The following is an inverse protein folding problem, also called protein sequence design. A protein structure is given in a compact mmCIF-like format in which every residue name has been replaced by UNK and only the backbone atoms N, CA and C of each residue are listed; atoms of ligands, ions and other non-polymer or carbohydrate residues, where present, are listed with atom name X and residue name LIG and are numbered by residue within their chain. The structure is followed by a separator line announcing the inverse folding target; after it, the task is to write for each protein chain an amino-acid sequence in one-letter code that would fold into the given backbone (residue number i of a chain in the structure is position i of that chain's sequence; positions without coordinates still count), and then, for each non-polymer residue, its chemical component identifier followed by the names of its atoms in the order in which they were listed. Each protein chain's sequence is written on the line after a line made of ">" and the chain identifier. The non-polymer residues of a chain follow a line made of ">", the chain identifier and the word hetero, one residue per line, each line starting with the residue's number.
data_IF_465655197251
#
_entry.id   IF_465655197251
#
_cell.length_a   1.000
_cell.length_b   1.000
_cell.length_c   1.000
_cell.angle_alpha   90.00
_cell.angle_beta   90.00
_cell.angle_gamma   90.00
#
_symmetry.space_group_name_H-M   'P 1'
#
loop_
_entity.id
_entity.type
_entity.pdbx_description
1 polymer ?
#
# COMPACT_ATOMS: atom_id res chain seq x y z
N UNK A 1 -17.44 46.93 -78.62
CA UNK A 1 -16.10 46.09 -79.45
C UNK A 1 -15.17 46.57 -78.45
N UNK A 2 -14.68 46.15 -77.28
CA UNK A 2 -13.45 46.39 -76.45
C UNK A 2 -11.82 45.81 -77.61
N UNK A 3 -11.37 46.81 -77.96
CA UNK A 3 -10.10 46.46 -78.85
C UNK A 3 -9.05 45.65 -77.65
N UNK A 4 -9.19 44.23 -77.80
CA UNK A 4 -7.93 43.78 -76.75
C UNK A 4 -6.40 44.27 -77.08
N UNK A 5 -6.25 44.64 -76.21
CA UNK A 5 -4.70 45.23 -76.75
C UNK A 5 -3.76 44.13 -76.40
N UNK A 6 -3.04 44.12 -77.26
CA UNK A 6 -1.48 42.60 -77.57
C UNK A 6 -0.56 42.50 -76.51
N UNK A 7 -0.34 42.16 -75.41
CA UNK A 7 0.66 41.84 -74.21
C UNK A 7 1.94 41.76 -75.51
N UNK A 8 2.61 43.13 -75.03
CA UNK A 8 4.03 42.49 -75.76
C UNK A 8 4.71 41.33 -75.67
N UNK A 9 5.30 40.67 -76.84
CA UNK A 9 5.80 39.80 -76.60
C UNK A 9 7.35 39.65 -76.17
N UNK A 10 7.65 39.02 -75.25
CA UNK A 10 9.01 39.00 -74.52
C UNK A 10 10.02 38.90 -75.75
N UNK A 11 11.48 39.38 -75.75
CA UNK A 11 12.68 38.69 -76.41
C UNK A 11 13.04 37.86 -75.76
N UNK A 12 13.67 36.73 -76.24
CA UNK A 12 14.54 35.51 -75.96
C UNK A 12 15.24 35.71 -74.52
N UNK A 13 16.14 37.18 -74.90
CA UNK A 13 16.67 37.31 -73.38
C UNK A 13 16.01 37.77 -72.35
N UNK A 14 14.80 38.20 -72.72
CA UNK A 14 14.17 39.14 -71.51
C UNK A 14 13.23 37.54 -70.58
N UNK A 15 12.93 36.78 -71.42
CA UNK A 15 12.54 35.49 -70.98
C UNK A 15 13.25 34.58 -70.39
N UNK A 16 14.57 34.21 -70.93
CA UNK A 16 15.95 33.90 -69.78
C UNK A 16 16.41 34.58 -68.54
N UNK A 17 16.10 35.74 -68.92
CA UNK A 17 16.14 36.70 -67.85
C UNK A 17 15.22 36.52 -66.34
N UNK A 18 13.64 36.32 -66.91
CA UNK A 18 12.67 35.99 -65.96
C UNK A 18 12.58 34.53 -65.58
N UNK A 19 13.02 33.91 -66.29
CA UNK A 19 12.53 32.53 -65.78
C UNK A 19 14.07 32.19 -64.79
N UNK A 20 15.56 32.83 -64.86
CA UNK A 20 16.26 32.56 -63.89
C UNK A 20 16.10 33.45 -62.59
N UNK A 21 15.36 34.93 -63.07
CA UNK A 21 14.83 35.13 -61.53
C UNK A 21 13.56 34.54 -60.83
N UNK A 22 12.54 33.37 -61.73
CA UNK A 22 11.62 32.94 -61.03
C UNK A 22 12.36 31.97 -60.43
N UNK A 23 13.20 31.09 -60.65
CA UNK A 23 14.21 29.72 -60.28
C UNK A 23 14.83 30.24 -59.29
N UNK A 24 15.54 31.80 -59.09
CA UNK A 24 16.21 32.00 -58.07
C UNK A 24 14.84 32.21 -56.49
N UNK A 25 14.23 33.22 -57.56
CA UNK A 25 13.14 32.60 -56.21
C UNK A 25 12.55 31.89 -55.73
N UNK A 26 11.72 31.10 -56.32
CA UNK A 26 11.75 29.68 -56.05
C UNK A 26 12.54 28.86 -54.82
N UNK A 27 14.06 29.34 -55.42
CA UNK A 27 15.12 28.14 -54.63
C UNK A 27 15.27 29.25 -52.97
N UNK A 28 15.04 30.68 -53.34
CA UNK A 28 14.89 31.12 -52.17
C UNK A 28 13.70 30.73 -50.88
N UNK A 29 12.75 30.13 -51.81
CA UNK A 29 11.29 30.23 -50.79
C UNK A 29 11.55 28.83 -50.18
N UNK A 30 12.12 28.08 -51.29
CA UNK A 30 12.24 26.40 -50.99
C UNK A 30 13.32 26.59 -50.00
N UNK A 31 14.08 27.07 -50.02
CA UNK A 31 15.48 27.30 -48.67
C UNK A 31 15.21 27.77 -47.50
N UNK A 32 14.27 28.44 -47.48
CA UNK A 32 13.62 29.07 -46.73
C UNK A 32 12.53 28.34 -45.95
N UNK A 33 11.99 27.79 -46.71
CA UNK A 33 10.83 26.62 -46.14
C UNK A 33 11.04 25.68 -45.42
N UNK A 34 12.41 24.98 -46.12
CA UNK A 34 12.86 24.22 -45.55
C UNK A 34 14.19 24.42 -44.30
N UNK A 35 14.76 25.46 -44.44
CA UNK A 35 15.44 26.02 -42.90
C UNK A 35 14.08 25.92 -41.63
N UNK A 36 12.82 26.58 -42.20
CA UNK A 36 11.89 26.76 -41.06
C UNK A 36 11.54 25.25 -40.78
N UNK A 37 11.22 24.15 -41.85
CA UNK A 37 10.98 22.97 -41.87
C UNK A 37 11.79 22.38 -40.34
N UNK A 38 13.40 22.33 -40.57
CA UNK A 38 14.18 21.57 -40.16
C UNK A 38 14.19 22.60 -38.80
N UNK A 39 13.85 23.63 -38.33
CA UNK A 39 13.86 24.35 -37.21
C UNK A 39 12.46 23.99 -36.30
N UNK A 40 11.76 23.95 -36.90
CA UNK A 40 10.08 23.62 -36.26
C UNK A 40 10.75 22.12 -35.95
N UNK A 41 11.29 20.47 -36.95
CA UNK A 41 11.35 19.63 -36.53
C UNK A 41 12.10 19.09 -35.14
N UNK A 42 13.19 20.67 -35.52
CA UNK A 42 14.59 20.52 -34.38
C UNK A 42 13.81 20.48 -33.22
N UNK A 43 13.13 22.13 -32.92
CA UNK A 43 12.23 22.04 -31.49
C UNK A 43 11.44 21.17 -31.14
N UNK A 44 10.57 20.40 -32.12
CA UNK A 44 9.41 19.33 -31.26
C UNK A 44 10.00 18.14 -31.21
N UNK A 45 11.57 17.84 -31.72
CA UNK A 45 12.52 16.91 -31.61
C UNK A 45 13.05 16.84 -29.77
N UNK A 46 13.37 18.04 -29.53
CA UNK A 46 14.21 18.45 -28.42
C UNK A 46 13.00 18.53 -27.30
N UNK A 47 12.21 19.19 -27.80
CA UNK A 47 10.79 19.20 -26.98
C UNK A 47 10.18 17.53 -26.57
N UNK A 48 10.09 16.38 -27.72
CA UNK A 48 9.95 15.65 -26.93
C UNK A 48 10.95 14.82 -26.56
N UNK A 49 12.42 14.99 -26.19
CA UNK A 49 13.51 14.28 -25.96
C UNK A 49 13.99 15.11 -24.54
N UNK A 50 13.45 16.02 -24.15
CA UNK A 50 13.29 16.86 -23.21
C UNK A 50 12.25 16.28 -22.08
N UNK A 51 11.00 16.02 -22.79
CA UNK A 51 9.86 15.44 -21.85
C UNK A 51 9.95 14.13 -21.74
N UNK A 52 10.72 13.30 -22.61
CA UNK A 52 11.24 11.85 -22.08
C UNK A 52 12.14 12.08 -21.07
N UNK A 53 12.98 12.73 -21.02
CA UNK A 53 13.88 12.89 -19.80
C UNK A 53 13.43 12.87 -18.98
N UNK A 54 12.72 14.23 -18.52
CA UNK A 54 11.81 14.87 -17.32
C UNK A 54 10.96 13.44 -16.61
N UNK A 55 10.19 13.03 -17.68
CA UNK A 55 9.03 11.76 -17.43
C UNK A 55 9.76 10.55 -17.48
N UNK A 56 11.02 10.65 -17.39
CA UNK A 56 11.68 8.75 -17.49
C UNK A 56 13.05 8.29 -17.01
N UNK A 57 13.89 9.80 -17.46
CA UNK A 57 15.18 9.02 -16.93
C UNK A 57 15.92 9.96 -15.73
N UNK A 58 15.18 11.15 -15.35
CA UNK A 58 15.69 11.63 -14.52
C UNK A 58 15.56 11.53 -13.32
N UNK A 59 16.51 11.76 -12.11
CA UNK A 59 16.97 10.84 -10.95
C UNK A 59 15.00 11.79 -10.18
N UNK A 60 14.69 10.39 -9.73
CA UNK A 60 13.67 10.80 -9.02
C UNK A 60 14.71 10.95 -7.27
N UNK A 61 15.06 9.66 -7.01
CA UNK A 61 16.26 9.16 -5.66
C UNK A 61 17.48 8.72 -6.15
N UNK A 62 18.36 9.20 -5.06
CA UNK A 62 19.50 7.95 -5.16
C UNK A 62 19.70 6.83 -4.36
N UNK A 63 19.88 5.89 -4.09
CA UNK A 63 20.18 5.35 -2.83
C UNK A 63 21.80 4.59 -3.08
N UNK A 64 22.73 5.28 -2.28
CA UNK A 64 24.16 4.80 -2.25
C UNK A 64 24.91 4.97 -3.26
N UNK A 65 24.59 6.11 -3.98
CA UNK A 65 24.82 6.83 -4.91
C UNK A 65 24.06 6.11 -6.37
N UNK A 66 23.39 5.15 -6.35
CA UNK A 66 22.71 4.31 -7.52
C UNK A 66 21.20 4.87 -7.56
N UNK A 67 20.92 5.66 -9.04
CA UNK A 67 19.97 6.40 -9.06
C UNK A 67 18.71 5.39 -9.95
N UNK A 68 17.43 6.38 -8.55
CA UNK A 68 16.51 5.69 -9.03
C UNK A 68 15.49 6.63 -9.88
N UNK A 69 14.73 5.91 -11.25
CA UNK A 69 14.62 7.25 -12.03
C UNK A 69 12.97 7.11 -11.98
N UNK A 70 12.86 8.75 -12.01
CA UNK A 70 11.72 9.19 -12.64
C UNK A 70 10.67 8.38 -12.53
N UNK A 71 10.49 7.59 -13.91
CA UNK A 71 9.81 6.46 -14.58
C UNK A 71 9.15 5.72 -13.35
N UNK A 72 10.74 4.97 -12.55
CA UNK A 72 10.26 4.02 -11.00
C UNK A 72 9.25 4.41 -10.27
N UNK A 73 9.82 5.83 -10.15
CA UNK A 73 8.80 6.37 -8.81
C UNK A 73 7.22 6.49 -9.29
N UNK A 74 7.22 7.14 -10.81
CA UNK A 74 5.73 7.54 -11.05
C UNK A 74 4.92 5.97 -11.59
N UNK A 75 5.87 4.91 -11.80
CA UNK A 75 5.14 3.59 -11.89
C UNK A 75 5.03 3.44 -10.38
N UNK A 76 5.59 3.34 -9.26
CA UNK A 76 5.24 2.66 -7.92
C UNK A 76 3.90 3.35 -7.31
N UNK A 77 3.81 4.96 -7.36
CA UNK A 77 3.02 6.03 -7.00
C UNK A 77 1.66 5.60 -8.11
N UNK A 78 1.43 5.10 -9.80
CA UNK A 78 0.46 4.96 -10.16
C UNK A 78 0.12 3.61 -9.57
N UNK A 79 1.00 2.39 -9.07
CA UNK A 79 0.38 1.15 -8.66
C UNK A 79 -0.51 1.60 -7.60
N UNK A 80 0.19 2.09 -6.60
CA UNK A 80 -0.34 2.15 -5.33
C UNK A 80 -1.50 2.98 -5.07
N UNK A 81 -1.43 3.62 -6.01
CA UNK A 81 -3.17 4.79 -6.27
C UNK A 81 -4.43 3.78 -6.76
N UNK A 82 -3.96 3.35 -8.13
CA UNK A 82 -4.90 1.92 -8.62
C UNK A 82 -5.17 0.99 -7.59
N UNK A 83 -4.32 0.56 -6.67
CA UNK A 83 -4.67 -0.35 -5.33
C UNK A 83 -5.79 0.36 -4.53
N UNK A 84 -5.81 1.63 -4.71
CA UNK A 84 -6.41 2.48 -3.50
C UNK A 84 -7.39 2.56 -4.16
N UNK A 85 -7.69 3.33 -5.53
CA UNK A 85 -9.64 3.39 -6.01
C UNK A 85 -9.83 1.64 -6.45
N UNK A 86 -9.19 1.20 -5.80
CA UNK A 86 -10.17 -0.73 -6.73
C UNK A 86 -10.77 -0.79 -5.20
N UNK A 87 -9.44 -0.95 -3.97
CA UNK A 87 -9.99 -1.39 -2.69
C UNK A 87 -10.96 -0.55 -1.47
N UNK A 88 -10.94 0.52 -2.29
CA UNK A 88 -11.96 2.05 -1.93
C UNK A 88 -13.17 1.61 -2.87
N UNK A 89 -13.27 1.24 -4.33
CA UNK A 89 -14.67 1.42 -4.98
C UNK A 89 -14.34 2.98 -5.33
N UNK A 90 -13.64 3.67 -5.87
CA UNK A 90 -13.74 5.27 -6.19
C UNK A 90 -13.86 4.53 -7.64
N UNK A 91 -14.85 5.41 -8.21
CA UNK A 91 -15.15 5.50 -9.30
C UNK A 91 -14.29 6.63 -10.55
N UNK A 92 -14.11 5.83 -11.71
CA UNK A 92 -13.15 6.71 -12.33
C UNK A 92 -14.19 7.91 -12.88
N UNK A 93 -13.28 8.90 -12.76
CA UNK A 93 -13.47 10.10 -12.89
C UNK A 93 -13.31 11.60 -11.43
N UNK A 94 -13.21 10.60 -10.52
CA UNK A 94 -13.38 11.41 -9.14
C UNK A 94 -11.63 11.47 -8.59
N UNK A 95 -10.96 11.15 -9.41
CA UNK A 95 -9.32 11.08 -9.51
C UNK A 95 -9.14 12.76 -9.19
N UNK A 96 -10.14 13.73 -9.43
CA UNK A 96 -9.41 15.19 -8.98
C UNK A 96 -10.44 15.66 -8.07
N UNK A 97 -11.39 14.92 -7.24
CA UNK A 97 -11.83 15.06 -6.17
C UNK A 97 -10.46 16.08 -5.05
N UNK A 98 -11.00 16.72 -4.50
CA UNK A 98 -10.08 17.77 -3.47
C UNK A 98 -9.93 16.47 -2.47
N UNK A 99 -10.58 15.92 -1.48
CA UNK A 99 -10.69 14.61 -0.71
C UNK A 99 -9.43 13.99 -0.90
N UNK A 100 -9.23 13.44 -2.97
CA UNK A 100 -8.62 12.43 -3.26
C UNK A 100 -7.09 13.02 -3.59
N UNK A 101 -7.19 14.09 -3.52
CA UNK A 101 -5.66 15.25 -4.07
C UNK A 101 -4.69 14.50 -2.86
N UNK A 102 -5.62 15.24 -1.40
CA UNK A 102 -4.62 14.95 -0.07
C UNK A 102 -3.88 13.32 -0.27
N UNK A 103 -4.97 12.53 -0.50
CA UNK A 103 -4.69 11.20 -0.36
C UNK A 103 -3.77 10.65 -1.92
N UNK A 104 -3.52 11.61 -3.12
CA UNK A 104 -2.83 11.34 -3.93
C UNK A 104 -1.23 11.89 -3.12
N UNK A 105 -1.00 13.33 -2.63
CA UNK A 105 0.02 13.21 -2.06
C UNK A 105 0.76 12.49 -0.98
N UNK A 106 -0.11 11.69 -0.12
CA UNK A 106 0.48 10.45 0.48
C UNK A 106 1.01 9.47 0.38
N UNK A 107 0.57 8.93 -1.59
CA UNK A 107 1.32 8.40 -1.84
C UNK A 107 2.72 9.01 -3.13
N UNK A 108 2.30 9.63 -3.17
CA UNK A 108 3.65 10.25 -3.59
C UNK A 108 4.98 10.29 -2.83
N UNK A 109 4.79 10.59 -1.44
CA UNK A 109 5.77 10.26 -0.36
C UNK A 109 6.00 8.83 -0.48
N UNK A 110 5.09 7.97 0.16
CA UNK A 110 4.77 6.31 -0.04
C UNK A 110 5.56 6.02 -1.19
N UNK A 111 5.39 5.86 -2.30
CA UNK A 111 6.41 5.69 -3.40
C UNK A 111 7.77 5.50 -3.45
N UNK A 112 8.01 6.47 -2.89
CA UNK A 112 9.90 7.14 -2.73
C UNK A 112 10.11 5.95 -1.63
N UNK A 113 9.22 6.29 -0.12
CA UNK A 113 9.44 5.13 0.83
C UNK A 113 9.52 3.29 0.70
N UNK A 114 8.75 2.98 -0.31
CA UNK A 114 8.31 1.89 -1.13
C UNK A 114 9.90 1.61 -1.86
N UNK A 115 10.39 2.47 -2.65
CA UNK A 115 11.16 2.41 -3.91
C UNK A 115 12.69 2.16 -2.61
N UNK A 116 13.15 3.06 -1.77
CA UNK A 116 14.12 2.87 -0.84
C UNK A 116 13.35 1.36 -0.03
N UNK A 117 12.53 0.74 0.24
CA UNK A 117 12.63 -0.21 0.97
C UNK A 117 13.05 -1.59 -0.19
N UNK A 118 12.56 -1.54 -1.48
CA UNK A 118 12.82 -2.01 -2.33
C UNK A 118 14.73 -2.31 -2.64
N UNK A 119 15.38 -1.11 -2.86
CA UNK A 119 16.80 -1.25 -2.59
C UNK A 119 17.44 -1.88 -1.66
N UNK A 120 17.07 -1.34 -0.28
CA UNK A 120 17.18 -2.04 0.93
C UNK A 120 17.25 -3.66 0.69
N UNK A 121 15.66 -4.25 0.46
CA UNK A 121 15.78 -5.40 0.73
C UNK A 121 16.66 -6.48 -0.50
N UNK A 122 16.57 -5.63 -2.13
CA UNK A 122 17.37 -5.71 -3.23
C UNK A 122 19.22 -6.23 -2.71
N UNK A 123 19.33 -5.38 -1.80
CA UNK A 123 20.95 -5.22 -1.56
C UNK A 123 20.85 -5.90 -0.34
N UNK A 124 20.32 -6.40 0.81
CA UNK A 124 20.24 -7.33 1.54
C UNK A 124 20.29 -8.78 1.30
N UNK A 125 19.59 -8.91 0.36
CA UNK A 125 19.29 -9.91 -0.29
C UNK A 125 20.53 -11.03 -0.83
N UNK A 126 21.14 -9.62 -2.10
CA UNK A 126 22.50 -9.89 -2.48
C UNK A 126 23.47 -10.36 -1.72
N UNK A 127 23.35 -9.81 -0.86
CA UNK A 127 24.83 -9.30 0.58
C UNK A 127 24.55 -11.65 1.20
N UNK A 128 23.12 -11.60 1.50
CA UNK A 128 23.16 -12.32 2.12
C UNK A 128 22.65 -13.65 1.03
N UNK A 129 23.22 -13.97 -0.04
CA UNK A 129 22.84 -14.72 -1.24
C UNK A 129 21.26 -15.26 -0.88
N UNK A 130 20.61 -14.47 -1.16
CA UNK A 130 19.21 -14.81 -0.98
C UNK A 130 18.26 -14.44 -2.85
N UNK A 131 17.98 -15.12 -3.36
CA UNK A 131 17.09 -15.50 -4.14
C UNK A 131 15.79 -15.95 -4.38
N UNK A 132 15.04 -15.14 -4.60
CA UNK A 132 13.31 -15.47 -5.01
C UNK A 132 13.23 -16.01 -6.43
N UNK A 133 13.07 -17.75 -6.55
CA UNK A 133 12.52 -18.35 -7.67
C UNK A 133 11.45 -17.72 -8.01
N UNK A 134 11.58 -17.85 -9.49
CA UNK A 134 10.72 -17.30 -10.68
C UNK A 134 9.09 -18.25 -10.35
N UNK A 135 9.42 -19.67 -9.78
CA UNK A 135 8.18 -20.31 -9.63
C UNK A 135 7.36 -20.10 -8.24
N UNK A 136 8.47 -19.40 -7.74
CA UNK A 136 7.76 -18.67 -6.14
C UNK A 136 7.00 -17.57 -6.12
N UNK A 137 7.70 -16.66 -7.09
CA UNK A 137 6.65 -15.18 -7.81
C UNK A 137 5.68 -16.10 -8.52
N UNK A 138 5.63 -16.43 -9.02
CA UNK A 138 4.40 -17.19 -10.37
C UNK A 138 3.27 -17.74 -9.11
N UNK A 139 3.87 -18.47 -7.69
CA UNK A 139 2.80 -19.30 -6.96
C UNK A 139 2.12 -18.26 -6.17
N UNK A 140 3.10 -16.95 -5.68
CA UNK A 140 2.54 -16.13 -5.32
C UNK A 140 1.57 -15.48 -5.60
N UNK A 141 1.66 -14.64 -6.76
CA UNK A 141 0.83 -14.03 -8.11
C UNK A 141 -0.29 -14.60 -7.88
N UNK A 142 -0.37 -15.95 -8.83
CA UNK A 142 -1.50 -16.84 -8.47
C UNK A 142 -1.88 -16.89 -7.07
N UNK A 143 -1.74 -16.96 -5.96
CA UNK A 143 -2.39 -17.00 -4.36
C UNK A 143 -2.82 -15.76 -4.50
N UNK A 144 -2.58 -14.58 -4.37
CA UNK A 144 -2.68 -12.95 -4.09
C UNK A 144 -3.78 -13.00 -5.60
N UNK A 145 -3.99 -13.08 -6.09
CA UNK A 145 -4.60 -12.27 -7.55
C UNK A 145 -5.92 -14.14 -8.03
N UNK A 146 -5.35 -14.85 -7.97
CA UNK A 146 -6.37 -15.32 -8.25
C UNK A 146 -7.73 -15.70 -7.66
N UNK A 147 -8.98 -16.23 -8.06
CA UNK A 147 -10.30 -16.04 -7.33
C UNK A 147 -10.71 -17.21 -8.08
N UNK A 148 -11.95 -17.56 -6.81
CA UNK A 148 -12.60 -18.97 -6.96
C UNK A 148 -14.17 -18.54 -6.83
N UNK A 149 -14.80 -19.40 -7.63
CA UNK A 149 -16.23 -19.52 -7.40
C UNK A 149 -16.52 -20.67 -6.47
N UNK A 150 -17.38 -20.09 -5.22
CA UNK A 150 -17.75 -21.33 -4.24
C UNK A 150 -18.80 -21.01 -3.71
N UNK A 151 -19.47 -22.18 -3.16
CA UNK A 151 -20.63 -22.24 -2.46
C UNK A 151 -20.66 -22.79 -1.24
N UNK A 152 -21.23 -22.50 0.24
CA UNK A 152 -21.31 -23.33 1.26
C UNK A 152 -22.36 -23.45 1.68
N UNK A 153 -22.21 -24.11 2.75
CA UNK A 153 -23.33 -24.86 3.73
C UNK A 153 -23.02 -24.26 5.10
N UNK A 154 -23.36 -23.49 5.83
CA UNK A 154 -22.87 -22.89 7.48
C UNK A 154 -23.67 -23.23 8.29
N UNK A 155 -22.94 -24.26 9.23
CA UNK A 155 -23.65 -24.56 10.58
C UNK A 155 -23.15 -23.63 11.89
N UNK A 156 -24.03 -22.67 12.11
CA UNK A 156 -23.12 -21.96 13.70
C UNK A 156 -23.51 -23.00 14.96
N UNK A 157 -22.81 -22.69 15.62
CA UNK A 157 -23.05 -22.47 17.62
C UNK A 157 -22.94 -21.62 18.16
N UNK A 158 -23.46 -21.44 19.20
CA UNK A 158 -23.53 -20.25 20.37
C UNK A 158 -21.82 -20.75 21.42
N UNK A 159 -21.34 -19.74 20.69
CA UNK A 159 -20.23 -19.50 21.93
C UNK A 159 -20.66 -19.09 23.13
N UNK A 160 -21.45 -18.44 23.56
CA UNK A 160 -22.45 -18.24 24.75
C UNK A 160 -22.96 -19.23 25.46
N UNK A 161 -23.55 -20.31 24.37
CA UNK A 161 -24.59 -21.42 25.17
C UNK A 161 -24.05 -21.84 26.54
N UNK A 162 -24.62 -22.49 27.52
CA UNK A 162 -24.55 -23.13 28.48
C UNK A 162 -23.44 -24.03 28.65
N UNK A 163 -24.14 -25.09 27.61
CA UNK A 163 -22.97 -26.15 27.03
C UNK A 163 -22.66 -25.62 25.87
N UNK A 164 -21.43 -25.24 25.87
CA UNK A 164 -20.70 -24.65 24.50
C UNK A 164 -20.25 -26.37 24.15
N UNK A 165 -19.30 -26.92 24.73
CA UNK A 165 -19.00 -28.33 24.33
C UNK A 165 -20.17 -28.86 23.37
N UNK A 166 -21.08 -29.46 23.85
CA UNK A 166 -22.64 -30.04 23.57
C UNK A 166 -23.02 -29.45 22.22
N UNK A 167 -23.10 -28.32 22.06
CA UNK A 167 -23.74 -27.34 21.26
C UNK A 167 -22.66 -27.39 20.06
N UNK A 168 -21.31 -27.10 20.14
CA UNK A 168 -20.72 -27.23 19.03
C UNK A 168 -20.62 -28.65 18.59
N UNK A 169 -20.69 -29.87 19.37
CA UNK A 169 -20.42 -31.04 18.93
C UNK A 169 -22.01 -31.50 17.81
N UNK A 170 -23.08 -31.11 18.52
CA UNK A 170 -24.23 -30.79 17.82
C UNK A 170 -24.25 -30.46 16.10
N UNK A 171 -23.25 -29.09 16.26
CA UNK A 171 -23.23 -28.52 14.68
C UNK A 171 -22.25 -29.13 14.08
N UNK A 172 -21.24 -29.92 14.90
CA UNK A 172 -20.42 -30.83 14.08
C UNK A 172 -21.32 -32.36 12.97
N UNK A 173 -22.21 -32.70 14.31
CA UNK A 173 -22.72 -33.78 13.85
C UNK A 173 -23.54 -33.66 13.05
N UNK A 174 -24.47 -31.71 12.80
CA UNK A 174 -24.95 -31.72 11.75
C UNK A 174 -24.59 -31.51 10.38
N UNK A 175 -23.31 -30.94 10.46
CA UNK A 175 -22.45 -30.53 9.45
C UNK A 175 -21.99 -31.91 8.59
N UNK A 176 -21.82 -32.97 9.46
CA UNK A 176 -21.15 -34.12 8.76
C UNK A 176 -22.46 -34.94 8.04
N UNK A 177 -23.76 -34.93 8.75
CA UNK A 177 -24.82 -35.62 8.09
C UNK A 177 -24.91 -34.68 6.50
N UNK A 178 -24.49 -33.44 6.80
CA UNK A 178 -25.55 -32.89 5.75
C UNK A 178 -24.27 -32.94 4.96
N UNK A 179 -22.88 -33.05 4.91
CA UNK A 179 -21.36 -33.14 4.02
C UNK A 179 -22.11 -34.90 3.58
N UNK A 180 -22.11 -35.48 4.36
CA UNK A 180 -22.72 -37.02 4.30
C UNK A 180 -23.57 -37.16 2.67
N UNK A 181 -24.73 -36.93 2.62
CA UNK A 181 -25.68 -36.62 1.77
C UNK A 181 -25.19 -36.25 0.39
N UNK A 182 -24.23 -34.78 0.45
CA UNK A 182 -23.88 -33.99 -0.44
C UNK A 182 -23.29 -34.96 -1.38
N UNK A 183 -21.86 -35.85 -0.32
CA UNK A 183 -20.85 -36.56 -1.01
C UNK A 183 -21.45 -37.60 -2.10
N UNK A 184 -22.77 -38.14 -1.58
CA UNK A 184 -23.41 -39.40 -2.46
C UNK A 184 -24.00 -38.91 -3.80
N UNK A 185 -24.22 -37.67 -4.14
CA UNK A 185 -24.11 -37.13 -5.08
C UNK A 185 -23.64 -35.57 -5.40
N UNK A 186 -22.00 -35.45 -5.39
CA UNK A 186 -21.65 -33.91 -5.98
C UNK A 186 -21.97 -32.92 -6.53
N UNK A 187 -22.46 -33.13 -7.43
CA UNK A 187 -23.11 -32.55 -8.56
C UNK A 187 -24.57 -32.28 -8.65
N UNK A 188 -25.29 -32.75 -7.77
CA UNK A 188 -26.88 -32.38 -7.51
C UNK A 188 -27.07 -31.22 -6.86
N UNK A 189 -26.79 -29.75 -8.01
CA UNK A 189 -27.23 -29.04 -7.61
C UNK A 189 -28.77 -28.61 -6.93
N UNK A 190 -29.74 -29.67 -7.51
CA UNK A 190 -31.08 -29.52 -6.63
C UNK A 190 -30.92 -29.68 -5.18
N UNK A 191 -29.94 -31.21 -4.64
CA UNK A 191 -30.34 -31.53 -3.55
C UNK A 191 -29.43 -30.69 -2.49
N UNK A 192 -27.99 -29.71 -3.28
CA UNK A 192 -27.23 -29.12 -2.59
C UNK A 192 -27.96 -27.68 -2.42
N UNK A 193 -28.70 -27.02 -3.40
CA UNK A 193 -29.74 -25.79 -3.31
C UNK A 193 -31.07 -26.31 -2.05
N UNK A 194 -31.50 -27.46 -2.18
CA UNK A 194 -32.39 -27.60 -1.24
C UNK A 194 -31.47 -27.79 0.51
N UNK A 195 -30.72 -28.40 0.77
CA UNK A 195 -29.77 -28.39 1.92
C UNK A 195 -29.15 -27.18 2.33
N UNK A 196 -28.88 -26.18 1.11
CA UNK A 196 -28.21 -25.15 1.66
C UNK A 196 -29.86 -24.20 2.28
N UNK A 197 -31.14 -24.00 1.60
CA UNK A 197 -31.86 -23.45 2.17
C UNK A 197 -32.23 -23.91 3.10
N UNK A 198 -32.47 -25.04 3.99
CA UNK A 198 -33.33 -25.72 4.74
C UNK A 198 -32.49 -25.85 5.96
N UNK A 199 -30.94 -26.02 5.54
CA UNK A 199 -29.95 -25.84 6.99
C UNK A 199 -28.64 -24.61 6.88
N UNK A 200 -28.77 -23.94 6.01
CA UNK A 200 -27.46 -23.08 6.10
C UNK A 200 -28.14 -21.67 6.45
N UNK A 201 -27.20 -21.38 7.96
CA UNK A 201 -27.75 -20.24 8.75
C UNK A 201 -27.09 -18.99 8.57
N UNK A 202 -26.17 -19.18 6.74
CA UNK A 202 -25.66 -17.91 6.48
C UNK A 202 -26.91 -17.38 5.81
N UNK A 203 -27.23 -16.16 6.05
CA UNK A 203 -28.47 -15.20 5.95
C UNK A 203 -28.56 -14.42 4.26
N UNK A 204 -26.92 -14.59 3.90
CA UNK A 204 -26.51 -14.11 2.62
C UNK A 204 -26.62 -14.90 1.65
N UNK A 205 -26.17 -16.22 1.59
CA UNK A 205 -26.00 -16.89 0.72
C UNK A 205 -27.08 -17.76 0.75
N UNK A 206 -27.80 -18.21 1.42
CA UNK A 206 -28.90 -19.17 1.96
C UNK A 206 -29.81 -19.07 1.08
N UNK A 207 -30.98 -18.10 0.95
CA UNK A 207 -31.87 -17.59 -0.03
C UNK A 207 -31.16 -18.69 -1.70
N UNK A 208 -29.87 -18.22 -2.25
CA UNK A 208 -29.27 -18.43 -3.14
C UNK A 208 -28.79 -20.02 -3.52
N UNK A 209 -29.12 -20.56 -2.36
CA UNK A 209 -28.05 -22.11 -2.42
C UNK A 209 -26.65 -22.41 -1.78
N UNK A 210 -26.47 -21.23 -0.95
CA UNK A 210 -25.15 -21.09 -0.48
C UNK A 210 -24.33 -20.00 -1.25
N UNK A 211 -24.32 -19.83 -2.80
CA UNK A 211 -23.42 -19.36 -3.52
C UNK A 211 -22.78 -18.13 -2.73
N UNK A 212 -21.40 -17.80 -3.13
CA UNK A 212 -20.56 -16.90 -2.76
C UNK A 212 -20.27 -15.89 -3.81
N UNK A 213 -20.44 -16.21 -5.23
CA UNK A 213 -19.67 -15.90 -6.29
C UNK A 213 -18.27 -16.14 -6.53
N UNK A 214 -17.84 -15.00 -7.00
CA UNK A 214 -16.07 -15.09 -7.40
C UNK A 214 -15.30 -14.00 -5.79
N UNK A 215 -14.28 -15.26 -5.75
CA UNK A 215 -13.81 -14.39 -4.07
C UNK A 215 -12.61 -14.52 -4.05
N UNK A 216 -11.27 -13.60 -4.00
CA UNK A 216 -10.04 -13.82 -3.75
C UNK A 216 -9.43 -14.01 -2.33
N UNK A 217 -8.02 -13.93 -2.55
CA UNK A 217 -7.49 -13.77 -0.85
C UNK A 217 -7.96 -12.59 -0.39
N UNK A 218 -8.08 -13.35 1.28
CA UNK A 218 -8.18 -12.18 1.99
C UNK A 218 -9.89 -11.77 2.46
N UNK A 219 -10.70 -12.11 1.30
CA UNK A 219 -12.32 -12.04 1.35
C UNK A 219 -13.25 -12.70 2.58
N UNK A 220 -12.91 -14.04 2.63
CA UNK A 220 -13.00 -14.81 3.70
C UNK A 220 -12.40 -15.32 4.71
N UNK A 221 -12.97 -15.93 6.27
CA UNK A 221 -11.83 -16.11 7.10
C UNK A 221 -10.86 -17.37 6.50
N UNK A 222 -9.89 -17.55 7.68
CA UNK A 222 -8.56 -17.79 7.09
C UNK A 222 -9.61 -19.30 6.98
N UNK A 223 -9.34 -20.28 7.72
CA UNK A 223 -10.21 -21.44 7.91
C UNK A 223 -10.72 -21.90 6.66
N UNK A 224 -11.75 -21.09 6.47
CA UNK A 224 -12.22 -21.26 4.95
C UNK A 224 -11.56 -20.73 3.84
N UNK A 225 -10.80 -19.85 3.59
CA UNK A 225 -10.06 -19.77 2.51
C UNK A 225 -8.87 -20.92 2.07
N UNK A 226 -8.16 -21.66 3.84
CA UNK A 226 -7.38 -22.76 3.14
C UNK A 226 -7.90 -23.69 2.77
N UNK A 227 -8.94 -24.29 3.48
CA UNK A 227 -10.05 -25.30 2.79
C UNK A 227 -10.42 -25.20 1.65
N UNK A 228 -10.76 -24.02 1.08
CA UNK A 228 -11.53 -23.91 -0.51
C UNK A 228 -9.89 -24.03 -1.22
N UNK A 229 -8.84 -23.86 -0.89
CA UNK A 229 -7.58 -23.60 -1.75
C UNK A 229 -7.13 -25.06 -1.81
N UNK A 230 -7.61 -25.86 -1.07
CA UNK A 230 -6.94 -27.35 -0.95
C UNK A 230 -7.97 -28.00 -1.58
N UNK A 231 -9.22 -27.70 -1.26
CA UNK A 231 -10.26 -28.59 -2.60
C UNK A 231 -10.12 -28.69 -4.03
N UNK A 232 -10.28 -30.06 -4.55
CA UNK A 232 -10.37 -29.42 -6.06
C UNK A 232 -11.68 -28.87 -6.78
N UNK A 233 -12.01 -29.06 -7.83
CA UNK A 233 -13.23 -28.55 -8.05
C UNK A 233 -14.16 -29.59 -8.32
N UNK A 234 -15.73 -29.26 -7.85
CA UNK A 234 -16.66 -29.97 -7.17
C UNK A 234 -16.58 -30.83 -6.44
N UNK A 235 -15.07 -31.18 -5.46
CA UNK A 235 -14.86 -31.72 -4.45
C UNK A 235 -16.03 -31.28 -2.98
N UNK A 236 -16.20 -31.80 -2.25
CA UNK A 236 -17.37 -31.30 -1.13
C UNK A 236 -16.03 -31.46 0.17
N UNK A 237 -15.92 -30.41 0.66
CA UNK A 237 -14.89 -30.17 1.87
C UNK A 237 -15.77 -31.17 3.23
N UNK A 238 -14.47 -31.33 4.08
CA UNK A 238 -15.04 -31.78 5.66
C UNK A 238 -15.75 -30.64 6.36
N UNK A 239 -16.53 -30.73 6.99
CA UNK A 239 -16.56 -29.47 8.03
C UNK A 239 -15.67 -28.63 8.66
N UNK A 240 -15.51 -27.29 7.90
CA UNK A 240 -14.63 -26.60 8.84
C UNK A 240 -14.48 -25.57 9.59
N UNK A 241 -14.59 -25.97 10.56
CA UNK A 241 -14.56 -24.98 11.94
C UNK A 241 -14.17 -23.60 11.72
N UNK A 242 -14.87 -22.55 11.70
CA UNK A 242 -14.32 -20.72 12.43
C UNK A 242 -14.99 -20.64 13.02
N UNK A 243 -14.93 -18.72 13.53
CA UNK A 243 -15.62 -18.66 14.55
C UNK A 243 -16.85 -18.32 14.48
N UNK A 244 -17.57 -18.35 12.98
CA UNK A 244 -19.07 -18.54 12.65
C UNK A 244 -19.54 -19.91 13.10
N UNK A 245 -19.19 -20.76 12.97
CA UNK A 245 -19.34 -22.32 13.21
C UNK A 245 -18.66 -23.45 11.60
N UNK A 246 -19.69 -24.30 11.64
CA UNK A 246 -18.91 -25.06 10.75
C UNK A 246 -19.21 -24.63 9.46
N UNK A 247 -18.68 -24.77 8.44
CA UNK A 247 -18.52 -24.92 6.69
C UNK A 247 -18.50 -25.97 5.85
N UNK A 248 -19.46 -26.34 5.09
CA UNK A 248 -19.37 -27.45 4.45
C UNK A 248 -19.09 -26.37 2.98
N UNK A 249 -17.89 -26.71 2.53
CA UNK A 249 -17.83 -25.80 1.26
C UNK A 249 -17.50 -27.06 -0.23
N UNK A 250 -18.11 -26.39 -1.18
CA UNK A 250 -17.03 -26.57 -2.73
C UNK A 250 -16.77 -25.50 -3.29
N UNK A 251 -15.74 -25.45 -4.03
CA UNK A 251 -15.51 -24.76 -5.07
C UNK A 251 -15.98 -25.20 -6.77
N UNK A 252 -16.68 -24.52 -7.15
CA UNK A 252 -17.07 -24.65 -8.39
C UNK A 252 -16.38 -24.81 -9.53
N UNK A 253 -15.15 -23.28 -9.89
CA UNK A 253 -14.48 -23.14 -10.70
C UNK A 253 -13.20 -22.30 -10.20
N UNK A 254 -12.25 -21.90 -10.55
CA UNK A 254 -11.27 -21.44 -10.57
C UNK A 254 -11.21 -20.20 -11.60
N UNK A 255 -10.33 -19.37 -11.64
CA UNK A 255 -10.22 -18.18 -12.79
C UNK A 255 -8.22 -17.61 -12.45
N UNK A 256 -7.88 -17.29 -12.80
CA UNK A 256 -6.40 -16.96 -12.87
C UNK A 256 -6.15 -15.25 -12.30
N UNK A 257 -5.03 -14.87 -12.23
CA UNK A 257 -5.28 -13.61 -12.51
C UNK A 257 -5.35 -12.41 -13.68
N UNK A 258 -5.24 -13.06 -14.16
CA UNK A 258 -5.51 -12.05 -15.56
C UNK A 258 -6.99 -12.02 -15.71
N UNK A 259 -7.77 -12.64 -15.60
CA UNK A 259 -9.39 -12.67 -15.20
C UNK A 259 -9.83 -12.19 -14.13
N UNK A 260 -8.78 -11.69 -12.96
CA UNK A 260 -9.89 -10.98 -11.90
C UNK A 260 -9.50 -9.08 -12.48
N UNK A 261 -10.35 -8.76 -11.80
CA UNK A 261 -11.27 -7.17 -12.81
C UNK A 261 -10.26 -6.48 -12.18
N UNK A 262 -9.31 -6.52 -10.55
CA UNK A 262 -8.60 -5.89 -10.35
C UNK A 262 -7.39 -5.59 -11.40
N UNK A 263 -6.46 -7.00 -11.41
CA UNK A 263 -5.74 -7.13 -12.72
C UNK A 263 -5.97 -6.62 -13.83
N UNK A 264 -7.32 -6.91 -14.47
CA UNK A 264 -7.67 -6.02 -15.45
C UNK A 264 -7.54 -4.45 -15.70
N UNK A 265 -8.20 -3.82 -14.57
CA UNK A 265 -7.73 -2.62 -14.18
C UNK A 265 -6.54 -2.02 -14.31
N UNK A 266 -5.25 -2.54 -14.02
CA UNK A 266 -3.91 -2.57 -13.87
C UNK A 266 -3.77 -2.95 -15.15
N UNK A 267 -3.67 -3.41 -15.88
CA UNK A 267 -3.36 -3.70 -17.10
C UNK A 267 -3.62 -2.29 -18.52
N UNK A 268 -5.27 -2.29 -17.68
CA UNK A 268 -5.64 -1.46 -18.71
C UNK A 268 -4.86 0.26 -18.53
N UNK A 269 -4.78 0.29 -17.31
CA UNK A 269 -3.93 1.28 -16.90
C UNK A 269 -2.51 1.33 -17.26
N UNK A 270 -1.96 0.55 -18.35
CA UNK A 270 -0.60 0.20 -18.97
C UNK A 270 0.56 -0.78 -17.91
N UNK A 271 0.09 -1.54 -16.77
CA UNK A 271 0.79 -1.99 -15.78
C UNK A 271 1.13 -3.49 -16.85
N UNK A 272 1.95 -4.15 -16.84
CA UNK A 272 2.40 -5.37 -17.17
C UNK A 272 2.29 -6.27 -16.13
N UNK A 273 1.87 -7.74 -16.46
CA UNK A 273 2.41 -8.89 -15.83
C UNK A 273 3.80 -8.84 -15.25
N UNK A 274 4.50 -8.35 -16.00
CA UNK A 274 6.30 -8.47 -15.22
C UNK A 274 6.24 -7.03 -14.05
N UNK A 275 5.47 -6.07 -14.34
CA UNK A 275 5.13 -5.25 -12.96
C UNK A 275 4.55 -5.38 -11.70
N UNK A 276 3.63 -6.19 -12.11
CA UNK A 276 2.81 -6.55 -10.73
C UNK A 276 3.57 -8.03 -10.11
N UNK A 277 4.29 -8.85 -11.10
CA UNK A 277 5.10 -9.86 -10.38
C UNK A 277 6.45 -9.05 -9.69
N UNK A 278 7.26 -8.22 -10.16
CA UNK A 278 8.10 -7.26 -9.31
C UNK A 278 7.64 -6.76 -7.72
N UNK A 279 6.25 -6.80 -7.84
CA UNK A 279 5.92 -6.00 -6.66
C UNK A 279 5.77 -7.65 -5.45
N UNK A 280 5.35 -8.86 -6.33
CA UNK A 280 5.04 -10.08 -5.53
C UNK A 280 6.18 -10.44 -5.09
N UNK A 281 7.76 -10.20 -5.95
CA UNK A 281 8.97 -10.69 -5.66
C UNK A 281 9.53 -9.73 -4.39
N UNK A 282 9.22 -8.30 -4.14
CA UNK A 282 9.65 -7.83 -3.14
C UNK A 282 8.53 -8.23 -1.81
N UNK A 283 7.33 -8.68 -1.87
CA UNK A 283 6.62 -9.23 -1.07
C UNK A 283 7.19 -10.47 -0.22
N UNK A 284 7.45 -11.01 -1.17
CA UNK A 284 8.34 -12.54 -0.82
C UNK A 284 9.30 -11.94 -0.02
N UNK A 285 10.27 -11.09 -0.82
CA UNK A 285 11.47 -10.77 0.26
C UNK A 285 11.33 -9.86 1.92
N UNK A 286 10.02 -9.34 1.19
CA UNK A 286 9.42 -8.66 2.99
C UNK A 286 9.47 -9.61 3.73
N UNK A 287 8.56 -10.94 3.51
CA UNK A 287 8.24 -12.13 4.46
C UNK A 287 9.26 -12.73 5.03
N UNK A 288 10.09 -13.00 3.79
CA UNK A 288 11.54 -13.85 4.28
C UNK A 288 12.68 -13.13 5.09
N UNK A 289 12.82 -11.85 5.11
CA UNK A 289 13.28 -11.00 5.93
C UNK A 289 12.32 -10.29 7.53
N UNK A 290 11.19 -10.14 7.11
CA UNK A 290 10.04 -10.05 8.79
C UNK A 290 10.21 -11.45 9.04
N UNK A 291 10.38 -12.75 8.32
CA UNK A 291 10.51 -14.18 9.29
C UNK A 291 12.01 -14.01 9.98
N UNK A 292 12.62 -13.70 9.19
CA UNK A 292 14.25 -13.88 9.97
C UNK A 292 14.66 -12.87 11.06
N UNK A 293 13.93 -11.40 11.11
CA UNK A 293 14.19 -11.00 12.33
C UNK A 293 13.47 -11.14 13.32
N UNK A 294 12.36 -12.09 13.15
CA UNK A 294 11.64 -12.41 14.11
C UNK A 294 12.03 -13.61 14.50
N UNK A 295 13.07 -14.80 13.44
CA UNK A 295 13.80 -16.07 14.03
C UNK A 295 15.17 -15.38 14.83
N UNK A 296 15.65 -14.43 15.11
CA UNK A 296 16.16 -13.62 16.03
C UNK A 296 15.72 -14.05 17.98
N UNK A 297 14.54 -13.90 17.99
CA UNK A 297 14.24 -14.17 19.25
C UNK A 297 13.92 -12.89 19.75
N UNK A 298 13.20 -12.57 20.88
CA UNK A 298 13.76 -11.26 21.89
C UNK A 298 14.38 -12.15 22.89
N UNK A 299 15.42 -10.97 23.29
CA UNK A 299 16.51 -11.22 24.62
C UNK A 299 15.45 -10.31 25.43
N UNK A 300 15.88 -11.45 26.55
CA UNK A 300 14.93 -10.81 27.86
C UNK A 300 16.24 -11.29 29.07
N UNK A 301 16.35 -10.75 30.46
CA UNK A 301 15.99 -9.49 30.28
C UNK A 301 16.40 -8.61 29.85
N UNK A 302 15.86 -6.94 29.45
CA UNK A 302 16.76 -6.22 28.50
C UNK A 302 16.97 -5.21 28.94
N UNK A 303 17.33 -4.05 28.71
CA UNK A 303 17.42 -2.42 29.77
C UNK A 303 16.32 -2.04 28.64
N UNK A 304 15.20 -1.31 29.58
CA UNK A 304 13.71 -0.91 29.53
C UNK A 304 13.26 0.48 30.13
N UNK A 305 12.72 1.44 29.74
CA UNK A 305 12.25 2.85 30.51
C UNK A 305 10.88 3.20 30.24
N UNK A 306 10.76 3.58 31.94
CA UNK A 306 8.86 3.51 31.80
C UNK A 306 8.40 4.92 30.74
N UNK A 307 7.55 5.13 30.58
CA UNK A 307 7.30 6.54 30.05
C UNK A 307 5.89 6.80 29.99
N UNK A 308 5.85 8.02 29.99
CA UNK A 308 3.91 8.98 29.45
C UNK A 308 4.36 9.46 28.23
N UNK A 309 2.96 9.29 27.04
CA UNK A 309 2.92 10.13 26.46
C UNK A 309 2.13 11.13 26.04
N UNK A 310 1.98 12.28 25.51
CA UNK A 310 1.07 13.00 24.88
C UNK A 310 0.70 13.43 23.64
N UNK A 311 -0.05 12.84 22.85
CA UNK A 311 -0.44 12.13 21.28
C UNK A 311 -1.27 13.34 20.75
N UNK A 312 -1.14 14.33 19.61
CA UNK A 312 -1.92 14.65 19.48
C UNK A 312 -2.19 14.28 17.72
N UNK A 313 -3.30 14.85 17.08
CA UNK A 313 -2.84 14.78 15.41
C UNK A 313 -1.80 15.87 15.23
N UNK A 314 -0.94 15.42 14.14
CA UNK A 314 -0.23 16.04 13.23
C UNK A 314 -1.02 17.29 12.79
N UNK A 315 -0.88 18.74 12.84
CA UNK A 315 -1.84 19.76 11.99
C UNK A 315 -1.29 19.85 10.76
N UNK A 316 -2.41 19.59 10.18
CA UNK A 316 -2.52 19.49 8.70
C UNK A 316 -3.61 20.72 7.61
N UNK A 317 -3.33 21.39 6.69
CA UNK A 317 -4.31 21.77 6.16
C UNK A 317 -5.19 20.97 5.09
N UNK A 318 -5.91 20.51 5.64
CA UNK A 318 -7.27 19.40 4.57
C UNK A 318 -8.02 20.02 3.89
N UNK A 319 -8.32 20.43 2.77
CA UNK A 319 -9.65 20.02 1.79
C UNK A 319 -10.04 21.69 2.60
N UNK A 320 -9.20 22.47 2.86
CA UNK A 320 -9.80 23.86 3.24
C UNK A 320 -10.42 24.52 4.42
N UNK A 321 -10.53 23.54 5.46
CA UNK A 321 -10.93 23.45 6.58
C UNK A 321 -9.66 24.37 7.53
N UNK A 322 -9.20 25.57 7.38
CA UNK A 322 -8.36 26.21 7.74
C UNK A 322 -8.77 26.60 9.52
N UNK A 323 -10.29 26.47 9.75
CA UNK A 323 -10.25 26.47 11.41
C UNK A 323 -9.78 24.92 11.85
N UNK A 324 -10.39 24.00 11.69
CA UNK A 324 -9.86 22.79 11.87
C UNK A 324 -8.07 22.50 11.91
N UNK A 325 -7.23 22.97 10.85
CA UNK A 325 -5.62 23.17 11.13
C UNK A 325 -5.49 24.45 12.19
N UNK A 326 -5.93 25.43 12.54
CA UNK A 326 -5.34 26.34 13.05
C UNK A 326 -5.75 25.98 14.51
N UNK A 327 -7.04 25.04 15.07
CA UNK A 327 -7.22 24.87 16.11
C UNK A 327 -6.44 23.76 16.55
N UNK A 328 -5.81 22.84 15.79
CA UNK A 328 -4.53 21.44 15.98
C UNK A 328 -3.10 22.46 16.59
N UNK A 329 -2.69 23.54 15.45
CA UNK A 329 -1.60 24.26 15.63
C UNK A 329 -2.12 25.10 17.19
N UNK A 330 -2.82 25.49 17.55
CA UNK A 330 -3.06 25.96 18.94
C UNK A 330 -2.92 25.16 19.82
N UNK A 331 -3.64 24.09 19.68
CA UNK A 331 -3.32 22.65 20.51
C UNK A 331 -1.96 22.52 20.54
N UNK A 332 -1.35 22.34 19.66
CA UNK A 332 0.18 21.78 19.93
C UNK A 332 0.85 22.78 20.76
N UNK A 333 1.03 24.15 19.95
CA UNK A 333 1.52 25.05 20.89
C UNK A 333 1.03 25.35 22.79
N UNK A 334 -0.32 25.14 22.91
CA UNK A 334 -0.52 25.25 24.19
C UNK A 334 -0.24 24.15 24.91
N UNK A 335 0.03 23.07 23.94
CA UNK A 335 0.51 21.54 25.09
C UNK A 335 2.29 22.46 25.16
N UNK A 336 2.96 22.78 24.69
CA UNK A 336 4.07 22.91 24.44
C UNK A 336 4.44 23.90 25.38
N UNK A 337 3.94 24.91 25.71
CA UNK A 337 3.39 26.35 26.42
C UNK A 337 3.53 25.28 27.84
N UNK A 338 2.54 24.67 27.64
CA UNK A 338 1.99 24.09 29.38
C UNK A 338 3.13 23.23 29.78
N UNK A 339 3.79 22.27 28.93
CA UNK A 339 5.12 21.67 29.30
C UNK A 339 6.17 22.19 29.59
N UNK A 340 6.56 23.13 28.94
CA UNK A 340 7.92 24.50 29.21
C UNK A 340 7.87 25.14 30.45
N UNK A 341 6.32 25.53 30.71
CA UNK A 341 6.21 26.21 32.04
C UNK A 341 6.09 25.46 32.97
N UNK A 342 6.42 24.10 32.60
CA UNK A 342 6.67 22.83 33.96
C UNK A 342 5.32 22.25 34.27
N UNK A 343 4.12 22.47 33.98
CA UNK A 343 3.05 21.98 34.51
C UNK A 343 2.99 20.47 34.15
N UNK A 344 2.51 19.97 35.62
CA UNK A 344 2.56 18.11 35.62
C UNK A 344 2.30 17.39 33.92
N UNK A 345 3.24 16.58 33.47
CA UNK A 345 3.03 16.13 32.33
C UNK A 345 1.60 15.09 32.03
N UNK A 346 1.02 14.46 33.58
CA UNK A 346 -0.10 13.47 33.37
C UNK A 346 -1.14 14.93 33.54
N UNK A 347 -1.35 15.99 34.09
CA UNK A 347 -2.22 17.13 33.80
C UNK A 347 -2.86 17.18 32.41
N UNK A 348 -1.43 17.53 31.41
CA UNK A 348 -1.18 18.21 30.41
C UNK A 348 -1.55 16.71 29.32
N UNK A 349 -1.00 15.47 29.36
CA UNK A 349 -1.70 14.45 28.90
C UNK A 349 -3.59 14.31 29.11
N UNK A 350 -3.76 14.92 30.36
CA UNK A 350 -5.51 14.23 30.46
C UNK A 350 -6.17 15.09 29.86
N UNK A 351 -5.76 16.78 30.05
CA UNK A 351 -6.11 17.51 29.04
C UNK A 351 -6.63 17.78 27.72
N UNK A 352 -5.32 17.30 26.86
CA UNK A 352 -5.04 17.51 25.53
C UNK A 352 -4.97 16.32 24.96
N UNK A 353 -4.24 15.13 25.71
CA UNK A 353 -4.12 13.73 24.23
C UNK A 353 -5.15 12.99 23.86
N UNK A 354 -5.42 13.00 23.05
CA UNK A 354 -5.98 12.29 21.79
C UNK A 354 -6.08 10.45 22.04
N UNK A 355 -4.66 10.21 22.09
CA UNK A 355 -5.05 9.12 22.84
C UNK A 355 -5.46 8.16 23.92
N UNK A 356 -6.78 7.68 23.75
CA UNK A 356 -7.55 7.36 24.38
C UNK A 356 -7.02 5.69 25.28
N UNK A 357 -5.91 5.35 24.88
CA UNK A 357 -5.63 4.53 25.71
C UNK A 357 -4.81 4.08 27.21
N UNK A 358 -4.47 6.12 26.82
CA UNK A 358 -3.25 6.25 28.30
C UNK A 358 -3.56 7.64 28.64
N UNK A 359 -4.43 8.57 27.55
CA UNK A 359 -4.94 9.86 28.08
C UNK A 359 -5.38 9.72 29.48
N UNK A 360 -6.26 9.03 30.23
CA UNK A 360 -7.12 9.05 31.39
C UNK A 360 -5.69 8.32 32.83
N UNK A 361 -5.12 7.88 32.09
CA UNK A 361 -4.17 7.35 32.84
C UNK A 361 -2.46 8.75 33.02
N UNK A 362 -2.73 9.33 32.56
CA UNK A 362 -2.06 10.66 32.48
C UNK A 362 -0.74 10.62 31.38
N UNK A 363 -1.19 9.21 30.48
CA UNK A 363 -0.42 9.40 29.43
C UNK A 363 0.40 7.88 29.58
N UNK A 364 0.23 7.15 30.82
CA UNK A 364 1.34 6.44 31.19
C UNK A 364 1.19 5.20 30.20
N UNK A 365 2.36 4.63 29.23
CA UNK A 365 2.18 3.89 29.17
C UNK A 365 2.96 2.74 29.57
N UNK A 366 3.47 2.36 30.83
CA UNK A 366 3.82 1.64 31.49
C UNK A 366 6.08 1.51 30.42
N UNK A 367 6.26 0.10 31.17
CA UNK A 367 7.58 -0.11 30.43
C UNK A 367 7.43 -0.63 29.23
N UNK A 368 8.79 0.31 28.43
CA UNK A 368 9.20 -0.17 26.82
C UNK A 368 10.28 -0.28 26.86
N UNK A 369 10.78 -1.56 25.80
CA UNK A 369 12.12 -2.09 25.54
C UNK A 369 12.45 -1.52 24.19
N UNK A 370 13.81 -1.55 23.67
CA UNK A 370 14.03 -1.41 22.39
C UNK A 370 13.13 -2.44 21.42
N UNK A 371 12.56 -1.74 20.37
CA UNK A 371 12.03 -2.25 19.19
C UNK A 371 10.73 -2.36 19.39
N UNK A 372 10.09 -1.62 20.74
CA UNK A 372 8.31 -1.57 20.70
C UNK A 372 7.93 -0.55 20.41
N UNK A 373 8.63 0.59 19.86
CA UNK A 373 8.10 2.28 19.47
C UNK A 373 9.06 1.68 18.13
N UNK A 374 8.18 1.99 17.04
CA UNK A 374 8.38 2.37 15.37
C UNK A 374 9.31 4.05 15.12
N UNK A 375 9.02 4.64 15.87
CA UNK A 375 9.41 5.79 15.88
C UNK A 375 10.71 5.79 16.70
N UNK A 376 11.88 5.69 15.61
CA UNK A 376 13.50 5.15 16.07
C UNK A 376 14.25 6.43 16.42
N UNK A 377 13.86 7.70 16.57
CA UNK A 377 14.17 8.88 16.55
C UNK A 377 13.82 9.16 18.04
N UNK A 378 12.30 8.97 18.43
CA UNK A 378 11.97 9.09 19.92
C UNK A 378 12.01 7.98 20.25
N UNK A 379 12.07 6.37 20.09
CA UNK A 379 12.53 5.27 21.00
C UNK A 379 14.24 6.01 21.48
N UNK A 380 15.30 6.09 20.43
CA UNK A 380 16.82 6.80 20.68
C UNK A 380 16.95 7.57 21.99
N UNK A 381 16.21 8.87 21.48
CA UNK A 381 15.99 9.60 22.73
C UNK A 381 16.11 9.43 23.70
N UNK A 382 14.34 8.21 24.51
CA UNK A 382 14.08 7.91 25.42
C UNK A 382 15.03 7.18 25.99
N UNK A 383 15.89 6.52 25.38
CA UNK A 383 16.70 5.84 26.28
C UNK A 383 18.21 6.36 26.69
N UNK A 384 18.09 7.32 25.70
CA UNK A 384 19.05 8.22 26.31
C UNK A 384 19.26 9.43 27.11
N UNK A 385 18.12 9.89 26.88
CA UNK A 385 17.58 11.12 28.21
C UNK A 385 16.96 10.76 29.69
N UNK A 386 17.87 11.12 30.51
CA UNK A 386 17.89 10.95 32.17
C UNK A 386 16.54 10.50 32.60
N UNK A 387 15.85 9.98 33.48
CA UNK A 387 14.87 9.73 33.98
C UNK A 387 13.79 11.13 34.65
N UNK A 388 13.07 11.17 34.54
CA UNK A 388 12.34 12.63 34.99
C UNK A 388 11.97 13.72 33.65
N UNK A 389 13.16 13.28 32.78
CA UNK A 389 12.74 14.45 31.76
C UNK A 389 11.89 14.26 30.44
N UNK A 390 11.76 15.16 29.23
CA UNK A 390 11.07 15.49 28.66
C UNK A 390 11.64 15.14 27.49
N UNK A 391 10.66 14.25 26.52
CA UNK A 391 11.64 14.45 24.83
C UNK A 391 11.34 15.85 24.46
N UNK A 392 12.39 15.66 23.25
CA UNK A 392 11.84 16.58 21.94
C UNK A 392 10.35 16.71 21.09
N UNK A 393 10.03 17.03 20.79
CA UNK A 393 8.56 17.40 20.01
C UNK A 393 8.92 16.57 18.97
N UNK A 394 8.24 15.18 18.80
CA UNK A 394 8.28 14.36 17.64
C UNK A 394 7.00 14.35 16.89
N UNK A 395 7.70 15.33 15.56
CA UNK A 395 6.40 15.17 14.14
C UNK A 395 6.09 13.86 13.39
N UNK A 396 5.27 13.21 13.54
CA UNK A 396 4.67 12.01 12.60
C UNK A 396 4.22 12.55 11.54
N UNK A 397 4.03 11.97 10.42
CA UNK A 397 3.01 11.92 9.56
C UNK A 397 1.23 12.39 9.82
N UNK A 398 0.90 11.58 10.77
CA UNK A 398 -0.51 11.90 11.52
C UNK A 398 -0.84 12.38 13.15
N UNK A 399 0.30 11.83 13.66
CA UNK A 399 0.43 12.23 14.95
C UNK A 399 1.86 13.06 15.51
N UNK A 400 1.67 14.16 15.86
CA UNK A 400 2.42 15.20 17.16
C UNK A 400 2.49 14.20 18.46
N UNK A 401 3.95 14.02 19.17
CA UNK A 401 4.25 13.47 20.12
C UNK A 401 4.87 13.78 21.10
N UNK A 402 4.85 13.87 22.21
CA UNK A 402 6.17 14.51 23.45
C UNK A 402 5.90 13.34 24.54
N UNK A 403 6.91 12.86 24.90
CA UNK A 403 7.41 11.53 25.96
C UNK A 403 7.51 12.29 27.33
N UNK A 404 7.74 11.92 28.09
CA UNK A 404 8.29 11.84 29.42
C UNK A 404 9.14 10.09 30.10
N UNK A 405 9.95 10.42 30.22
CA UNK A 405 10.80 9.43 30.96
C UNK A 405 10.63 9.07 31.98
N UNK A 406 9.87 8.63 32.97
CA UNK A 406 9.31 8.37 34.31
C UNK A 406 10.36 7.80 35.09
N UNK A 407 10.88 6.11 34.79
CA UNK A 407 12.19 5.78 35.26
C UNK A 407 12.74 4.70 34.50
N UNK A 408 13.74 4.10 34.97
CA UNK A 408 14.70 3.63 33.67
C UNK A 408 14.90 2.07 34.68
N UNK A 409 15.49 1.29 33.77
CA UNK A 409 16.21 -0.13 34.41
C UNK A 409 17.05 -0.82 33.63
N UNK A 410 17.94 -0.89 33.65
CA UNK A 410 19.38 -1.75 32.63
C UNK A 410 19.32 -3.00 32.58
N UNK A 411 17.78 -3.81 33.37
CA UNK A 411 17.84 -4.63 33.35
C UNK A 411 16.46 -5.26 33.83
N UNK A 412 15.51 -6.00 32.85
CA UNK A 412 14.09 -6.16 32.95
C UNK A 412 13.84 -7.23 32.37
N UNK A 413 13.05 -7.77 33.01
CA UNK A 413 12.10 -9.29 32.41
C UNK A 413 10.94 -8.78 31.13
N UNK A 414 10.84 -9.15 30.28
CA UNK A 414 10.05 -9.05 28.94
C UNK A 414 8.80 -9.92 29.76
N UNK A 415 7.35 -9.06 29.78
CA UNK A 415 6.27 -9.94 29.24
C UNK A 415 5.51 -10.38 28.51
N UNK A 416 4.96 -11.05 28.58
CA UNK A 416 4.37 -11.79 26.99
C UNK A 416 3.71 -10.42 25.46
N UNK A 417 3.43 -9.48 26.20
CA UNK A 417 2.93 -8.43 25.39
C UNK A 417 4.15 -7.90 25.25
N UNK A 418 4.85 -7.58 25.74
CA UNK A 418 6.22 -6.74 25.34
C UNK A 418 7.11 -7.03 24.56
N UNK A 419 7.46 -8.61 24.54
CA UNK A 419 7.65 -10.08 23.43
C UNK A 419 7.08 -9.94 22.25
N UNK A 420 5.39 -9.62 22.14
CA UNK A 420 5.09 -10.33 20.73
C UNK A 420 5.24 -8.63 20.11
N UNK A 421 4.93 -7.11 20.88
CA UNK A 421 5.36 -6.10 20.10
C UNK A 421 6.41 -6.14 19.69
N UNK A 422 7.63 -6.55 20.13
CA UNK A 422 9.01 -6.07 19.50
C UNK A 422 9.31 -7.08 18.46
N UNK A 423 8.46 -8.55 18.51
CA UNK A 423 8.44 -9.49 17.95
C UNK A 423 7.50 -9.12 16.54
N UNK A 424 6.27 -8.54 16.66
CA UNK A 424 5.47 -7.32 15.66
C UNK A 424 6.17 -6.64 14.86
N UNK A 425 7.05 -5.84 15.25
CA UNK A 425 7.71 -4.74 15.08
C UNK A 425 8.70 -4.87 14.20
N UNK A 426 9.71 -5.98 14.28
CA UNK A 426 10.95 -6.37 14.15
C UNK A 426 11.23 -6.33 12.90
N UNK A 427 11.02 -6.26 11.83
CA UNK A 427 10.65 -6.29 10.42
C UNK A 427 11.08 -4.92 10.19
N UNK A 428 9.72 -3.43 10.99
CA UNK A 428 10.14 -2.15 10.84
C UNK A 428 11.44 -1.97 11.43
N UNK A 429 11.37 -2.18 12.76
CA UNK A 429 12.64 -1.70 13.31
C UNK A 429 14.05 -1.96 12.78
N UNK A 430 14.01 -3.27 12.29
CA UNK A 430 15.47 -3.48 10.72
C UNK A 430 15.28 -2.57 10.14
N UNK A 431 14.46 -2.52 9.26
CA UNK A 431 14.29 -1.70 7.93
C UNK A 431 14.56 -0.40 8.52
N UNK A 432 14.36 0.33 9.28
CA UNK A 432 14.34 1.50 9.83
C UNK A 432 15.67 1.91 10.02
N UNK A 433 16.49 1.04 10.70
CA UNK A 433 17.92 0.88 10.77
C UNK A 433 19.06 0.67 9.54
N UNK A 434 18.10 -0.19 8.98
CA UNK A 434 18.78 0.50 7.00
C UNK A 434 18.23 1.05 6.85
N UNK A 435 17.59 1.90 6.91
CA UNK A 435 17.40 3.27 6.11
C UNK A 435 18.42 4.52 6.86
N UNK A 436 19.06 4.35 7.78
CA UNK A 436 20.01 4.98 8.75
C UNK A 436 21.47 5.05 8.23
N UNK A 437 21.87 3.75 7.64
CA UNK A 437 22.90 3.03 7.45
C UNK A 437 23.39 4.02 5.81
N UNK A 438 22.14 3.63 5.26
CA UNK A 438 22.45 3.98 3.90
C UNK A 438 22.02 5.73 3.65
N UNK A 439 22.81 6.02 2.43
CA UNK A 439 22.82 7.35 2.14
C UNK A 439 21.93 7.37 0.58
N UNK A 440 20.78 8.30 1.17
CA UNK A 440 19.51 8.49 0.77
C UNK A 440 19.10 9.78 0.15
N UNK A 441 19.15 10.39 -1.08
CA UNK A 441 18.95 11.82 -1.27
C UNK A 441 18.12 11.45 -2.66
N UNK A 442 16.64 12.47 -1.78
CA UNK A 442 15.42 12.73 -2.45
C UNK A 442 15.77 13.17 -3.46
N UNK A 443 15.18 13.47 -4.85
CA UNK A 443 15.14 14.55 -5.55
C UNK A 443 13.86 15.28 -6.19
N UNK A 444 12.85 14.79 -5.60
CA UNK A 444 11.61 15.14 -6.28
C UNK A 444 11.34 16.34 -5.21
N UNK A 445 10.75 17.71 -6.15
CA UNK A 445 10.55 18.99 -5.02
C UNK A 445 9.28 18.94 -4.27
N UNK A 446 9.86 19.05 -2.76
CA UNK A 446 9.03 19.00 -1.77
C UNK A 446 8.60 17.58 -1.29
N UNK A 447 9.20 16.52 -1.55
CA UNK A 447 9.59 15.14 -1.05
C UNK A 447 10.67 14.74 -0.74
N UNK A 448 11.37 15.98 -0.47
CA UNK A 448 13.12 16.34 0.26
C UNK A 448 12.36 15.44 1.67
N UNK A 449 13.74 14.83 2.48
CA UNK A 449 13.59 14.72 3.99
C UNK A 449 13.06 15.75 4.56
N UNK A 450 12.48 15.53 5.89
CA UNK A 450 12.51 16.95 6.61
C UNK A 450 13.27 16.05 7.77
#
# INVERSE_FOLDING_TARGET
>A
MARRIPLPRLTRRQRTARWQRERRQQAVIVTVFSAVLFFVLGLVSWAASDNYYQSNLKPAMKFDGKVVAMRDWTNERKYQLSRFYVEFGVPAGYENDPQIAEQKASYDRSALDTLEEYAILDQQARADGITVAPVAVDARYQDDFGQFRSRHILITFDSAATDKALDESNALAKATAIRDQLRLDPNNQDLWNQLAKDYSQDPGSSPSGGELGWVGKGQFVKPFEDAAKALAIGQISDPVKSDFGYHIIQVEERRGPAENDIVKRWFASGFTEVDIKRHTEHDILRDEFTKRQQDRGVVSPTAQVHIAQIQVATPRPVGGDFQSFTDQLKKVADIAKALDAGTDFAEVAKQYSEDSATKDQGGDMGWIARGMLTDLPAENELFNIPAGQLSQQHNGLTTTTWYKVIEKSDSRDLDDTQKKTINDNAYTYWLNQQKKAHDVLRLIPGLEFE
#
